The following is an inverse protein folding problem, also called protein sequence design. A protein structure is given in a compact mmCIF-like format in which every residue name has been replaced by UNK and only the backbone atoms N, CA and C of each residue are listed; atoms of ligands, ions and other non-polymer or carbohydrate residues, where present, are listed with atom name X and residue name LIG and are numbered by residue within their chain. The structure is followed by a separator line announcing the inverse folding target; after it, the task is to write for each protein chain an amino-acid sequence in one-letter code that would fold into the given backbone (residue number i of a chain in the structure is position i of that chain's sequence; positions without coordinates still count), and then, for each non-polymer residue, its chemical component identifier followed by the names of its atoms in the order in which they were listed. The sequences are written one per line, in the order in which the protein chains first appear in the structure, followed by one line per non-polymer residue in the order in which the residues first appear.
data_IF_210927842034
#
_entry.id   IF_210927842034
#
_cell.length_a   1.000
_cell.length_b   1.000
_cell.length_c   1.000
_cell.angle_alpha   90.00
_cell.angle_beta   90.00
_cell.angle_gamma   90.00
#
_symmetry.space_group_name_H-M   'P 1'
#
loop_
_entity.id
_entity.type
_entity.pdbx_description
1 polymer ?
#
# COMPACT_ATOMS: atom_id res chain seq x y z
N UNK A 1 16.65 -13.70 30.54
CA UNK A 1 15.47 -14.05 29.46
C UNK A 1 15.04 -12.63 29.35
N UNK A 2 15.07 -12.19 28.23
CA UNK A 2 14.59 -10.95 28.37
C UNK A 2 12.65 -10.86 27.99
N UNK A 3 11.88 -10.40 29.34
CA UNK A 3 10.46 -10.51 29.43
C UNK A 3 9.62 -9.67 27.66
N UNK A 4 8.82 -10.49 27.59
CA UNK A 4 8.02 -10.04 26.27
C UNK A 4 7.31 -8.63 26.49
N UNK A 5 7.93 -7.70 25.53
CA UNK A 5 7.10 -6.25 25.69
C UNK A 5 5.59 -6.30 25.74
N UNK A 6 4.71 -5.37 26.46
CA UNK A 6 3.65 -5.43 27.03
C UNK A 6 2.76 -4.48 25.89
N UNK A 7 3.41 -5.16 24.71
CA UNK A 7 2.72 -3.99 23.24
C UNK A 7 1.18 -4.45 22.46
N UNK A 8 1.01 -6.48 22.89
CA UNK A 8 0.33 -6.83 22.28
C UNK A 8 -1.25 -7.10 23.06
N UNK A 9 -0.95 -6.71 24.66
CA UNK A 9 -2.15 -6.37 25.63
C UNK A 9 -3.10 -5.17 25.09
N UNK A 10 -2.14 -3.90 24.43
CA UNK A 10 -2.93 -2.62 24.26
C UNK A 10 -3.35 -2.66 22.58
N UNK A 11 -2.74 -3.25 21.80
CA UNK A 11 -2.98 -3.21 20.24
C UNK A 11 -4.84 -4.22 20.67
N UNK A 12 -4.97 -4.82 21.70
CA UNK A 12 -5.78 -6.06 21.48
C UNK A 12 -6.91 -5.54 22.92
N UNK A 13 -6.68 -4.92 24.14
CA UNK A 13 -7.42 -4.18 24.85
C UNK A 13 -7.28 -2.82 24.56
N UNK A 14 -7.02 -2.44 23.15
CA UNK A 14 -8.20 -1.08 22.20
C UNK A 14 -9.52 -1.87 22.37
N UNK A 15 -10.22 -2.38 23.66
CA UNK A 15 -11.37 -2.93 23.34
C UNK A 15 -12.56 -2.37 24.17
N UNK A 16 -13.50 -2.06 23.45
CA UNK A 16 -14.91 -1.96 24.24
C UNK A 16 -15.44 -0.22 25.22
N UNK A 17 -14.47 -0.07 25.44
CA UNK A 17 -15.40 1.89 26.34
C UNK A 17 -14.79 2.93 26.34
N UNK A 18 -13.34 3.31 25.34
CA UNK A 18 -13.13 4.47 24.53
C UNK A 18 -12.77 4.65 22.95
N UNK A 19 -13.00 3.84 22.07
CA UNK A 19 -13.29 3.81 20.79
C UNK A 19 -14.21 4.38 20.13
N UNK A 20 -15.00 5.28 20.39
CA UNK A 20 -16.50 6.31 20.25
C UNK A 20 -16.17 6.16 18.67
N UNK A 21 -15.71 5.34 17.89
CA UNK A 21 -15.08 5.20 16.84
C UNK A 21 -14.06 4.84 16.20
N UNK A 22 -12.91 4.22 15.92
CA UNK A 22 -12.75 4.34 14.59
C UNK A 22 -12.77 6.19 13.85
N UNK A 23 -12.49 6.63 15.03
CA UNK A 23 -11.72 8.27 14.73
C UNK A 23 -10.33 7.77 13.95
N UNK A 24 -10.74 7.50 12.65
CA UNK A 24 -9.38 7.73 11.61
C UNK A 24 -8.31 6.56 12.40
N UNK A 25 -8.69 5.72 11.33
CA UNK A 25 -7.44 5.37 11.18
C UNK A 25 -6.14 5.75 11.22
N UNK A 26 -5.27 5.17 11.63
CA UNK A 26 -4.01 6.54 11.78
C UNK A 26 -3.50 5.83 10.31
N UNK A 27 -2.87 7.40 9.97
CA UNK A 27 -1.60 7.53 8.54
C UNK A 27 -0.70 6.68 8.68
N UNK A 28 -0.62 6.09 9.56
CA UNK A 28 0.64 5.07 9.97
C UNK A 28 0.09 3.58 10.45
N UNK A 29 -0.92 3.27 9.62
CA UNK A 29 -1.25 1.82 10.46
C UNK A 29 -0.27 0.81 9.48
N UNK A 30 0.49 1.21 8.35
CA UNK A 30 1.70 0.59 7.53
C UNK A 30 2.40 0.43 8.15
N UNK A 31 3.26 1.83 8.66
CA UNK A 31 4.60 1.43 9.31
C UNK A 31 4.37 0.51 10.89
N UNK A 32 3.10 0.80 11.75
CA UNK A 32 2.75 -0.20 12.72
C UNK A 32 2.20 -2.26 12.22
N UNK A 33 2.09 -2.12 11.42
CA UNK A 33 1.24 -3.37 10.84
C UNK A 33 2.57 -4.15 10.49
N UNK A 34 3.69 -3.35 9.47
CA UNK A 34 4.70 -3.55 9.32
C UNK A 34 5.61 -4.51 10.11
N UNK A 35 5.41 -3.65 11.01
CA UNK A 35 6.84 -4.28 12.08
C UNK A 35 6.07 -5.14 13.34
N UNK A 36 4.54 -5.71 12.91
CA UNK A 36 4.52 -7.23 13.71
C UNK A 36 5.06 -8.34 13.27
N UNK A 37 4.88 -9.33 13.55
CA UNK A 37 5.58 -10.69 13.58
C UNK A 37 4.34 -11.54 12.38
N UNK A 38 4.47 -12.03 11.62
CA UNK A 38 4.21 -12.64 10.23
C UNK A 38 2.45 -13.42 11.27
N UNK A 39 2.54 -13.72 12.15
CA UNK A 39 1.51 -14.78 12.49
C UNK A 39 0.40 -13.30 13.26
N UNK A 40 1.08 -11.88 13.77
CA UNK A 40 -0.17 -11.19 14.13
C UNK A 40 -0.43 -10.44 13.01
N UNK A 41 0.21 -9.99 12.03
CA UNK A 41 0.00 -9.83 10.84
C UNK A 41 -1.56 -10.54 10.24
N UNK A 42 -1.14 -11.87 10.29
CA UNK A 42 -2.75 -12.36 9.81
C UNK A 42 -3.61 -12.55 10.60
N UNK A 43 -3.64 -12.52 11.83
CA UNK A 43 -4.44 -12.01 12.87
C UNK A 43 -5.18 -11.21 12.83
N UNK A 44 -4.59 -9.72 12.80
CA UNK A 44 -4.67 -8.76 12.05
C UNK A 44 -5.58 -8.38 10.94
N UNK A 45 -5.21 -9.11 9.76
CA UNK A 45 -5.81 -9.02 8.32
C UNK A 45 -7.34 -10.07 8.81
N UNK A 46 -7.02 -11.54 9.46
CA UNK A 46 -8.33 -12.19 9.61
C UNK A 46 -9.65 -11.59 10.16
N UNK A 47 -9.16 -10.13 11.26
CA UNK A 47 -9.64 -9.43 11.87
C UNK A 47 -10.68 -8.35 10.74
N UNK A 48 -9.81 -7.88 10.21
CA UNK A 48 -10.20 -6.66 9.34
C UNK A 48 -11.41 -7.20 8.12
N UNK A 49 -11.11 -8.62 7.55
CA UNK A 49 -12.32 -9.55 7.06
C UNK A 49 -13.59 -9.47 7.36
N UNK A 50 -13.09 -10.05 8.68
CA UNK A 50 -14.37 -10.37 9.44
C UNK A 50 -15.46 -9.08 9.77
N UNK A 51 -14.39 -7.86 9.90
CA UNK A 51 -15.10 -6.71 10.19
C UNK A 51 -15.78 -6.51 8.90
N UNK A 52 -15.17 -6.85 8.01
CA UNK A 52 -15.45 -6.29 6.69
C UNK A 52 -16.66 -6.52 5.99
N UNK A 53 -17.02 -8.33 6.78
CA UNK A 53 -17.86 -8.84 6.26
C UNK A 53 -19.07 -8.94 6.86
N UNK A 54 -18.80 -7.79 8.55
CA UNK A 54 -20.09 -7.36 9.05
C UNK A 54 -20.72 -6.60 8.64
N UNK A 55 -19.52 -5.47 7.90
CA UNK A 55 -20.70 -4.45 7.31
C UNK A 55 -21.45 -4.41 6.53
N UNK A 56 -20.93 -5.47 5.55
CA UNK A 56 -22.11 -6.01 4.18
C UNK A 56 -23.67 -6.34 4.96
N UNK A 57 -23.37 -6.99 6.41
CA UNK A 57 -24.49 -7.68 7.25
C UNK A 57 -25.68 -6.75 7.79
N UNK A 58 -24.71 -5.85 8.45
CA UNK A 58 -24.79 -4.98 10.06
C UNK A 58 -24.81 -3.28 9.07
N UNK A 59 -24.18 -3.08 7.92
CA UNK A 59 -24.01 -2.03 8.31
C UNK A 59 -25.18 -0.73 7.78
N UNK A 60 -26.36 -1.50 7.19
CA UNK A 60 -27.55 -0.69 7.22
C UNK A 60 -28.26 -0.36 8.75
N UNK A 61 -27.46 -1.21 10.18
CA UNK A 61 -28.50 -0.76 11.33
C UNK A 61 -27.20 -0.28 12.22
N UNK A 62 -28.48 1.16 12.60
CA UNK A 62 -28.33 2.21 13.34
C UNK A 62 -27.74 2.17 14.60
N UNK A 63 -28.27 0.97 15.23
CA UNK A 63 -27.45 0.83 16.37
C UNK A 63 -26.22 0.80 16.72
N UNK A 64 -25.73 -0.72 15.34
CA UNK A 64 -24.66 -0.80 15.04
C UNK A 64 -23.65 0.39 14.80
N UNK A 65 -23.94 1.03 13.68
CA UNK A 65 -22.85 2.00 13.18
C UNK A 65 -23.15 3.31 14.28
N UNK A 66 -23.91 3.53 15.33
CA UNK A 66 -24.21 3.91 16.59
C UNK A 66 -23.07 3.46 17.58
N UNK A 67 -22.93 2.26 17.96
CA UNK A 67 -22.17 1.75 18.43
C UNK A 67 -20.48 1.67 18.51
N UNK A 68 -20.55 2.28 16.85
CA UNK A 68 -19.16 2.92 16.55
C UNK A 68 -19.06 4.32 16.66
N UNK A 69 -19.94 4.99 16.47
CA UNK A 69 -20.04 6.65 16.65
C UNK A 69 -20.14 7.64 15.65
N UNK A 70 -20.44 6.29 14.38
CA UNK A 70 -20.40 7.23 13.60
C UNK A 70 -21.65 8.15 12.99
N UNK A 71 -22.63 7.78 13.78
CA UNK A 71 -23.87 8.61 13.35
C UNK A 71 -24.40 9.33 14.79
N UNK A 72 -25.04 10.55 14.32
CA UNK A 72 -25.42 11.43 15.22
C UNK A 72 -26.64 11.13 16.09
N UNK A 73 -26.76 12.03 17.38
CA UNK A 73 -27.91 11.05 18.43
C UNK A 73 -29.31 11.08 17.03
N UNK A 74 -29.66 11.73 16.56
CA UNK A 74 -30.66 11.74 15.38
C UNK A 74 -30.56 12.00 14.13
N UNK A 75 -30.33 10.59 13.07
CA UNK A 75 -29.45 9.95 12.29
C UNK A 75 -30.60 11.07 10.98
N UNK A 76 -30.14 11.61 9.72
CA UNK A 76 -30.86 11.90 8.95
C UNK A 76 -30.90 10.67 7.97
N UNK A 77 -32.45 10.68 6.95
CA UNK A 77 -32.11 9.39 6.50
C UNK A 77 -30.76 9.35 5.70
N UNK A 78 -30.17 10.30 5.41
CA UNK A 78 -28.56 9.80 4.34
C UNK A 78 -27.86 9.72 4.78
N UNK A 79 -27.71 10.05 6.43
CA UNK A 79 -26.31 9.65 7.45
C UNK A 79 -26.03 7.78 7.29
N UNK A 80 -27.58 7.17 7.47
CA UNK A 80 -27.10 5.76 7.54
C UNK A 80 -25.88 4.80 6.14
N UNK A 81 -26.50 5.29 4.78
CA UNK A 81 -25.81 4.88 3.70
C UNK A 81 -24.16 5.74 3.51
N UNK A 82 -24.49 6.95 4.00
CA UNK A 82 -22.96 7.19 3.90
C UNK A 82 -22.66 6.98 4.66
N UNK A 83 -22.12 6.72 6.05
CA UNK A 83 -21.29 6.57 7.04
C UNK A 83 -20.75 4.55 6.49
N UNK A 84 -22.16 4.03 5.84
CA UNK A 84 -21.62 2.71 5.59
C UNK A 84 -20.89 2.95 4.74
N UNK A 85 -20.71 3.38 3.51
CA UNK A 85 -20.30 4.18 2.18
C UNK A 85 -18.44 4.18 2.55
N UNK A 86 -18.47 5.10 3.13
CA UNK A 86 -17.54 5.86 4.14
C UNK A 86 -16.20 4.37 4.86
N UNK A 87 -17.56 3.89 5.29
CA UNK A 87 -16.96 2.58 6.38
C UNK A 87 -16.16 1.29 5.65
N UNK A 88 -17.03 1.42 4.49
CA UNK A 88 -16.52 0.26 3.24
C UNK A 88 -15.42 0.98 2.50
N UNK A 89 -15.69 1.61 2.13
CA UNK A 89 -14.38 2.02 1.47
C UNK A 89 -12.80 2.64 2.15
N UNK A 90 -13.22 3.12 3.72
CA UNK A 90 -11.97 2.99 4.83
C UNK A 90 -11.40 1.41 4.76
N UNK A 91 -12.68 0.49 4.95
CA UNK A 91 -12.08 -0.83 5.24
C UNK A 91 -10.81 -1.33 4.43
N UNK A 92 -11.91 -1.23 2.95
CA UNK A 92 -11.08 -1.92 1.80
C UNK A 92 -9.73 -1.22 1.49
N UNK A 93 -9.85 0.23 2.06
CA UNK A 93 -8.04 0.98 1.97
C UNK A 93 -7.22 0.32 2.60
N UNK A 94 -7.58 -0.28 4.18
CA UNK A 94 -6.64 -0.48 4.91
C UNK A 94 -6.39 -1.88 5.06
N UNK A 95 -7.09 -2.88 4.27
CA UNK A 95 -7.21 -4.20 3.88
C UNK A 95 -5.84 -4.36 2.70
N UNK A 96 -6.56 -3.57 2.34
CA UNK A 96 -5.45 -3.54 0.60
C UNK A 96 -3.83 -2.94 1.05
N UNK A 97 -3.93 -2.16 2.18
CA UNK A 97 -2.27 -1.62 3.11
C UNK A 97 -1.92 -2.87 3.53
N UNK A 98 -2.44 -3.44 4.86
CA UNK A 98 -2.06 -4.89 5.46
C UNK A 98 -1.78 -5.78 4.76
N UNK A 99 -2.15 -5.62 2.96
CA UNK A 99 -2.24 -7.16 2.51
C UNK A 99 -0.77 -6.53 1.58
N UNK A 100 -0.97 -5.54 1.13
CA UNK A 100 0.94 -4.73 1.03
C UNK A 100 2.00 -5.43 1.75
N UNK A 101 1.65 -5.17 3.01
CA UNK A 101 2.88 -5.16 3.60
C UNK A 101 3.10 -6.71 4.49
N UNK A 102 2.05 -7.58 4.31
CA UNK A 102 1.88 -8.59 5.21
C UNK A 102 3.32 -9.31 4.41
N UNK A 103 3.81 -10.45 5.37
CA UNK A 103 5.44 -10.84 5.46
C UNK A 103 4.99 -12.43 5.30
N UNK A 104 4.68 -13.25 4.65
CA UNK A 104 5.39 -12.94 2.56
C UNK A 104 3.80 -11.90 1.98
N UNK A 105 4.02 -10.98 1.33
CA UNK A 105 2.98 -10.00 0.30
C UNK A 105 2.27 -10.77 0.12
N UNK A 106 0.58 -10.26 0.29
CA UNK A 106 -0.62 -11.00 -0.02
C UNK A 106 -1.67 -10.25 -1.16
N UNK A 107 -0.94 -8.71 -1.48
CA UNK A 107 -1.25 -8.06 -2.74
C UNK A 107 -1.87 -8.32 -3.22
N UNK A 108 -1.46 -10.26 -4.10
CA UNK A 108 -2.89 -10.07 -5.17
C UNK A 108 -3.97 -10.43 -4.44
N UNK A 109 -4.38 -10.41 -3.76
CA UNK A 109 -5.85 -10.62 -2.53
C UNK A 109 -6.45 -9.52 -2.61
N UNK A 110 -5.92 -8.26 -2.93
CA UNK A 110 -6.21 -6.83 -2.13
C UNK A 110 -7.23 -6.45 -3.79
N UNK A 111 -7.31 -7.30 -4.81
CA UNK A 111 -7.70 -6.68 -6.19
C UNK A 111 -9.49 -6.26 -6.18
N UNK A 112 -10.42 -7.17 -5.22
CA UNK A 112 -11.62 -6.56 -5.38
C UNK A 112 -12.26 -5.72 -4.12
N UNK A 113 -11.36 -5.29 -3.38
CA UNK A 113 -10.60 -4.36 -2.35
C UNK A 113 -11.09 -2.62 -3.03
N UNK A 114 -9.43 -3.08 -3.63
CA UNK A 114 -9.04 -1.66 -4.75
C UNK A 114 -9.83 -1.27 -5.71
N UNK A 115 -10.30 -2.14 -6.39
CA UNK A 115 -11.29 -1.72 -7.20
C UNK A 115 -12.79 -1.39 -6.51
N UNK A 116 -13.06 -1.46 -5.61
CA UNK A 116 -14.13 -0.89 -4.46
C UNK A 116 -14.01 0.67 -4.27
N UNK A 117 -12.86 0.74 -3.80
CA UNK A 117 -11.69 1.77 -3.66
C UNK A 117 -11.96 2.83 -4.64
N UNK A 118 -11.46 2.21 -5.96
CA UNK A 118 -11.60 3.37 -6.95
C UNK A 118 -12.87 3.50 -7.22
N UNK A 119 -13.85 2.69 -7.59
CA UNK A 119 -15.04 3.12 -7.55
C UNK A 119 -15.85 3.85 -6.83
N UNK A 120 -15.70 3.85 -5.82
CA UNK A 120 -15.79 5.03 -4.54
C UNK A 120 -15.66 6.19 -4.95
N UNK A 121 -14.58 6.31 -5.07
CA UNK A 121 -13.77 7.80 -5.72
C UNK A 121 -14.37 8.12 -6.54
N UNK A 122 -14.37 7.41 -7.79
CA UNK A 122 -15.12 8.20 -8.82
C UNK A 122 -16.50 8.20 -8.67
N UNK A 123 -17.00 7.74 -7.80
CA UNK A 123 -18.46 8.48 -7.78
C UNK A 123 -18.51 9.47 -7.29
N UNK A 124 -17.74 9.36 -5.67
CA UNK A 124 -17.33 10.75 -4.88
C UNK A 124 -17.22 12.13 -5.78
N UNK A 125 -15.92 11.75 -6.83
CA UNK A 125 -15.48 12.16 -7.94
C UNK A 125 -15.31 12.68 -9.20
N UNK A 126 -16.83 12.72 -9.65
CA UNK A 126 -17.03 12.33 -11.11
C UNK A 126 -16.21 12.76 -12.48
N UNK A 127 -15.97 14.29 -12.38
CA UNK A 127 -15.20 15.20 -13.36
C UNK A 127 -13.50 15.39 -12.45
N UNK A 128 -13.53 14.37 -11.43
CA UNK A 128 -12.09 15.02 -10.87
C UNK A 128 -11.17 14.08 -10.72
N UNK A 129 -9.88 14.37 -10.55
CA UNK A 129 -8.57 13.85 -10.82
C UNK A 129 -8.67 12.03 -10.26
N UNK A 130 -7.52 11.02 -10.97
CA UNK A 130 -7.69 10.23 -10.43
C UNK A 130 -6.75 10.04 -9.16
N UNK A 131 -7.29 8.85 -8.59
CA UNK A 131 -6.74 8.53 -7.10
C UNK A 131 -5.60 8.11 -7.64
N UNK A 132 -3.79 8.22 -7.74
CA UNK A 132 -3.18 7.26 -8.04
C UNK A 132 -3.01 6.69 -7.45
N UNK A 133 -2.95 6.80 -5.97
CA UNK A 133 -2.33 5.55 -4.74
C UNK A 133 -3.31 4.31 -5.36
N UNK A 134 -4.45 4.00 -4.65
CA UNK A 134 -5.33 3.03 -5.12
C UNK A 134 -5.17 2.52 -6.83
N UNK A 135 -4.74 3.12 -7.73
CA UNK A 135 -4.24 2.43 -8.89
C UNK A 135 -3.35 2.22 -9.01
N UNK A 136 -2.20 2.33 -8.60
CA UNK A 136 -0.68 2.05 -8.57
C UNK A 136 -0.85 0.69 -7.64
N UNK A 137 -1.79 0.61 -6.77
CA UNK A 137 -1.51 -1.03 -5.75
C UNK A 137 -2.52 -1.23 -6.72
N UNK A 138 -3.77 -1.19 -7.35
CA UNK A 138 -4.42 -2.61 -8.39
C UNK A 138 -3.55 -2.67 -9.64
N UNK A 139 -2.46 -2.37 -9.71
CA UNK A 139 -1.47 -2.38 -11.02
C UNK A 139 -0.37 -3.94 -10.44
N UNK A 140 -0.51 -3.63 -9.19
CA UNK A 140 0.56 -4.38 -8.32
C UNK A 140 0.08 -5.70 -8.29
N UNK A 141 -1.43 -5.41 -7.69
CA UNK A 141 -2.07 -6.25 -7.56
C UNK A 141 -2.03 -7.77 -8.58
N UNK A 142 -3.05 -6.78 -9.50
CA UNK A 142 -3.15 -7.41 -10.98
C UNK A 142 -1.43 -8.35 -11.52
N UNK A 143 -0.78 -7.70 -11.06
CA UNK A 143 0.81 -7.92 -11.91
C UNK A 143 0.50 -9.24 -11.17
N UNK A 144 0.50 -9.98 -9.71
CA UNK A 144 0.97 -11.02 -9.00
C UNK A 144 0.02 -12.24 -10.03
N UNK A 145 -1.37 -11.62 -10.54
CA UNK A 145 -2.28 -12.95 -11.06
C UNK A 145 -1.87 -12.87 -12.51
N UNK A 146 -1.80 -14.67 -12.94
CA UNK A 146 -1.68 -14.89 -14.03
C UNK A 146 -2.49 -14.37 -14.87
N UNK A 147 -2.66 -13.42 -16.47
CA UNK A 147 -3.26 -13.59 -16.94
C UNK A 147 -4.32 -12.08 -16.95
N UNK A 148 -3.85 -11.00 -16.41
CA UNK A 148 -3.98 -10.22 -16.05
C UNK A 148 -2.98 -8.68 -16.45
N UNK A 149 -2.26 -9.14 -17.07
CA UNK A 149 -0.93 -8.60 -17.64
C UNK A 149 -1.50 -7.09 -17.57
N UNK A 150 -2.52 -7.01 -19.27
CA UNK A 150 -2.77 -6.09 -19.62
C UNK A 150 -3.80 -4.77 -18.83
N UNK A 151 -4.55 -5.61 -17.92
CA UNK A 151 -5.18 -4.67 -16.83
C UNK A 151 -4.45 -4.08 -16.19
N UNK A 152 -3.08 -5.04 -15.23
CA UNK A 152 -1.73 -4.07 -15.08
C UNK A 152 -1.61 -3.40 -15.46
N UNK A 153 -1.55 -2.89 -16.44
CA UNK A 153 -0.58 -1.79 -17.44
C UNK A 153 -1.09 -1.01 -17.47
N UNK A 154 -2.73 -1.34 -17.78
CA UNK A 154 -3.82 -0.17 -17.58
C UNK A 154 -3.90 0.42 -16.70
N UNK A 155 -3.86 -0.14 -15.05
CA UNK A 155 -3.91 1.03 -14.19
C UNK A 155 -2.38 1.30 -13.87
N UNK A 156 -1.50 1.26 -13.95
CA UNK A 156 0.25 1.72 -14.10
C UNK A 156 -0.08 3.08 -15.29
N UNK A 157 -0.40 2.69 -16.30
CA UNK A 157 -0.73 4.02 -17.04
C UNK A 157 -1.65 4.91 -16.99
N UNK A 158 -3.14 4.28 -16.27
CA UNK A 158 -3.96 5.65 -15.77
C UNK A 158 -2.92 6.20 -14.54
N UNK A 159 -2.37 5.93 -13.18
CA UNK A 159 -1.34 6.35 -12.64
C UNK A 159 -0.80 7.24 -12.79
N UNK A 160 0.40 6.73 -13.63
CA UNK A 160 1.56 7.54 -14.10
C UNK A 160 1.06 8.89 -15.11
N UNK A 161 -0.34 8.48 -15.99
CA UNK A 161 -0.37 9.95 -17.21
C UNK A 161 -0.86 10.58 -16.40
N UNK A 162 -1.23 10.62 -14.59
CA UNK A 162 -2.20 11.39 -14.11
C UNK A 162 -0.61 12.15 -12.81
N UNK A 163 0.24 11.54 -12.75
CA UNK A 163 1.25 11.88 -11.86
C UNK A 163 2.33 11.23 -12.56
N UNK A 164 2.88 12.37 -13.19
CA UNK A 164 4.08 11.24 -14.31
C UNK A 164 5.56 11.56 -13.32
N UNK A 165 5.61 12.02 -12.40
CA UNK A 165 7.26 12.49 -11.70
C UNK A 165 6.79 11.57 -10.15
N UNK A 166 8.00 11.21 -9.58
CA UNK A 166 7.74 10.80 -8.22
C UNK A 166 7.99 11.72 -7.20
N UNK A 167 6.56 12.26 -6.57
CA UNK A 167 6.16 13.23 -5.83
C UNK A 167 6.41 12.59 -4.33
N UNK A 168 5.58 13.10 -3.18
CA UNK A 168 5.59 13.15 -1.65
C UNK A 168 5.55 11.66 -1.77
N UNK A 169 4.70 10.72 -2.30
CA UNK A 169 5.01 9.66 -2.14
C UNK A 169 5.89 8.60 -2.62
N UNK A 170 7.20 9.08 -2.19
CA UNK A 170 7.95 8.60 -3.59
C UNK A 170 8.28 7.07 -3.27
N UNK A 171 8.13 6.06 -2.07
CA UNK A 171 7.96 5.15 -1.53
C UNK A 171 6.81 4.17 -2.40
N UNK A 172 5.84 4.67 -2.48
CA UNK A 172 4.48 3.83 -3.55
C UNK A 172 5.15 3.80 -4.84
N UNK A 173 5.45 4.83 -5.22
CA UNK A 173 5.47 5.59 -6.87
C UNK A 173 6.80 4.54 -7.19
N UNK A 174 8.20 4.28 -6.19
CA UNK A 174 9.50 3.48 -6.80
C UNK A 174 8.77 2.12 -6.60
N UNK A 175 8.04 1.57 -5.67
CA UNK A 175 8.16 0.36 -5.58
C UNK A 175 6.73 -0.57 -6.79
N UNK A 176 5.68 0.62 -7.20
CA UNK A 176 4.80 0.37 -8.29
C UNK A 176 5.56 0.73 -9.79
N UNK A 177 6.40 1.55 -9.56
CA UNK A 177 7.26 1.20 -11.02
C UNK A 177 8.19 0.10 -11.01
N UNK A 178 8.85 -0.20 -9.70
CA UNK A 178 9.57 -1.37 -10.02
C UNK A 178 8.65 -2.75 -10.50
N UNK A 179 7.53 -3.01 -10.09
CA UNK A 179 6.64 -3.83 -10.36
C UNK A 179 6.35 -3.41 -11.75
N UNK A 180 6.23 -2.62 -12.13
CA UNK A 180 5.74 -2.41 -13.82
C UNK A 180 6.97 -2.64 -14.28
N UNK A 181 8.37 -2.15 -14.26
CA UNK A 181 9.06 -2.38 -15.06
C UNK A 181 8.99 -3.79 -15.37
N UNK A 182 9.58 -4.43 -14.16
CA UNK A 182 9.09 -6.18 -14.04
C UNK A 182 8.22 -7.17 -15.20
N UNK A 183 6.56 -5.97 -14.85
CA UNK A 183 6.17 -6.68 -16.07
C UNK A 183 6.06 -6.52 -17.29
N UNK A 184 6.98 -5.61 -17.60
CA UNK A 184 7.34 -4.86 -19.07
C UNK A 184 8.16 -5.62 -19.73
N UNK A 185 9.46 -5.92 -18.89
CA UNK A 185 10.21 -6.88 -19.22
C UNK A 185 10.15 -8.54 -19.33
N UNK A 186 8.84 -9.01 -18.80
CA UNK A 186 7.82 -10.53 -18.88
C UNK A 186 7.65 -10.24 -19.69
N UNK A 187 6.99 -9.28 -20.52
CA UNK A 187 6.56 -9.29 -21.67
C UNK A 187 7.10 -8.89 -22.64
N UNK A 188 8.18 -8.73 -22.73
CA UNK A 188 9.56 -8.19 -24.48
C UNK A 188 9.09 -6.38 -24.39
N UNK A 189 8.25 -6.01 -23.63
CA UNK A 189 8.46 -4.21 -23.66
C UNK A 189 9.82 -3.79 -23.06
N UNK A 190 10.82 -4.18 -23.69
CA UNK A 190 11.87 -3.59 -23.27
C UNK A 190 11.97 -1.97 -23.37
N UNK A 191 11.86 -0.87 -24.02
CA UNK A 191 11.38 0.43 -24.09
C UNK A 191 10.96 0.76 -22.99
N UNK A 192 9.74 0.06 -23.11
CA UNK A 192 8.80 1.00 -21.62
C UNK A 192 9.40 0.88 -20.30
N UNK A 193 10.03 -0.60 -20.12
CA UNK A 193 10.40 -0.99 -18.98
C UNK A 193 11.78 0.00 -18.85
N UNK A 194 12.71 0.05 -19.66
CA UNK A 194 13.35 1.25 -19.54
C UNK A 194 13.28 2.38 -19.08
N UNK A 195 12.41 2.71 -19.32
CA UNK A 195 11.34 4.05 -19.07
C UNK A 195 11.29 4.41 -18.13
N UNK A 196 11.01 3.04 -17.48
CA UNK A 196 10.51 3.11 -15.83
C UNK A 196 11.71 2.58 -14.75
N UNK A 197 12.62 1.75 -15.42
CA UNK A 197 13.76 2.10 -14.57
C UNK A 197 14.78 3.15 -14.83
N UNK A 198 14.86 3.91 -15.50
CA UNK A 198 15.50 5.02 -15.50
C UNK A 198 14.67 6.01 -14.51
N UNK A 199 13.70 6.54 -14.95
CA UNK A 199 12.81 7.08 -14.08
C UNK A 199 12.83 6.83 -12.01
N UNK A 200 13.07 5.28 -11.91
CA UNK A 200 13.19 4.98 -10.67
C UNK A 200 14.96 5.23 -9.85
N UNK A 201 15.74 4.75 -10.86
CA UNK A 201 17.31 4.97 -10.63
C UNK A 201 17.36 6.57 -10.64
N UNK A 202 17.44 7.37 -11.59
CA UNK A 202 17.55 9.41 -11.61
C UNK A 202 17.15 9.59 -10.30
N UNK A 203 15.69 9.40 -9.57
CA UNK A 203 14.73 9.99 -8.46
C UNK A 203 15.61 9.50 -7.59
N UNK A 204 16.24 8.16 -7.22
CA UNK A 204 17.05 7.53 -5.78
C UNK A 204 18.54 8.47 -6.07
N UNK A 205 19.44 8.79 -7.56
CA UNK A 205 20.77 8.96 -7.76
C UNK A 205 20.29 10.96 -7.41
N UNK A 206 18.88 11.40 -7.59
CA UNK A 206 18.90 13.08 -7.10
C UNK A 206 18.58 13.05 -5.75
N UNK A 207 18.23 12.22 -4.96
CA UNK A 207 17.48 12.17 -3.31
C UNK A 207 18.61 11.34 -3.00
N UNK A 208 19.83 11.42 -2.57
CA UNK A 208 20.82 10.33 -2.42
C UNK A 208 20.47 10.45 -0.52
N UNK A 209 19.95 11.50 -0.03
CA UNK A 209 19.40 10.90 1.70
C UNK A 209 18.20 10.66 1.77
N UNK A 210 16.81 10.12 0.63
CA UNK A 210 15.80 9.85 0.88
C UNK A 210 15.42 8.10 1.43
N UNK A 211 16.43 7.40 1.47
CA UNK A 211 16.62 5.75 1.78
C UNK A 211 18.02 5.53 1.52
N UNK A 212 17.78 4.44 2.64
CA UNK A 212 19.62 3.96 2.51
C UNK A 212 19.60 2.78 1.19
N UNK A 213 20.57 2.22 1.03
CA UNK A 213 20.66 1.40 0.32
C UNK A 213 19.97 0.28 0.27
N UNK A 214 19.75 -0.17 1.36
CA UNK A 214 18.98 -1.25 1.96
C UNK A 214 17.32 -0.88 1.75
N UNK A 215 16.80 0.01 2.34
CA UNK A 215 15.76 0.42 2.17
C UNK A 215 15.15 0.09 0.61
N UNK A 216 16.31 0.72 -0.29
CA UNK A 216 15.64 0.73 -1.73
C UNK A 216 16.13 -0.91 -2.11
N UNK A 217 17.31 -1.23 -1.95
CA UNK A 217 17.52 -2.77 -2.34
C UNK A 217 15.75 -3.42 -2.25
N UNK A 218 15.62 -3.92 -0.59
CA UNK A 218 14.00 -4.03 -0.62
C UNK A 218 12.85 -3.40 -0.64
N UNK A 219 12.54 -2.62 -1.40
CA UNK A 219 11.65 -1.53 -1.90
C UNK A 219 11.54 -2.31 -3.18
N UNK A 220 12.73 -2.08 -4.22
CA UNK A 220 12.37 -2.73 -5.62
C UNK A 220 12.68 -3.90 -5.97
N UNK A 221 13.07 -4.54 -4.90
CA UNK A 221 13.23 -6.29 -5.24
C UNK A 221 11.94 -6.99 -5.00
N UNK A 222 11.79 -8.25 -5.44
CA UNK A 222 10.30 -9.29 -5.23
C UNK A 222 11.79 -10.43 -4.91
N UNK A 223 10.59 -10.48 -3.77
CA UNK A 223 11.58 -12.28 -3.57
C UNK A 223 10.92 -13.24 -4.10
N UNK A 224 9.67 -13.46 -4.84
CA UNK A 224 9.50 -14.08 -5.83
C UNK A 224 9.58 -14.43 -6.59
N UNK A 225 10.57 -13.20 -7.66
CA UNK A 225 11.16 -12.98 -8.97
C UNK A 225 12.87 -13.71 -8.69
N UNK A 226 13.08 -14.90 -9.55
CA UNK A 226 14.22 -15.42 -9.87
C UNK A 226 15.07 -14.55 -10.69
N UNK A 227 15.81 -14.45 -10.89
CA UNK A 227 17.11 -13.61 -11.88
C UNK A 227 17.65 -12.36 -11.39
N UNK A 228 18.36 -11.59 -12.47
CA UNK A 228 18.92 -9.89 -11.73
C UNK A 228 17.54 -8.57 -11.91
N UNK A 229 17.44 -8.06 -10.74
CA UNK A 229 16.79 -6.87 -10.39
C UNK A 229 17.71 -5.76 -11.78
N UNK A 230 16.70 -5.04 -13.29
CA UNK A 230 17.31 -4.10 -13.93
C UNK A 230 17.72 -3.19 -13.27
N UNK A 231 17.03 -2.66 -12.24
CA UNK A 231 16.86 -1.32 -11.80
C UNK A 231 18.29 -1.36 -10.78
N UNK A 232 18.49 -2.06 -10.40
CA UNK A 232 19.41 -2.66 -9.30
C UNK A 232 20.48 -2.84 -9.94
N UNK A 233 20.65 -3.10 -11.08
CA UNK A 233 22.20 -4.05 -12.03
C UNK A 233 22.61 -3.07 -13.04
N UNK A 234 21.98 -1.51 -12.56
CA UNK A 234 22.50 -0.42 -13.57
C UNK A 234 23.78 0.13 -13.62
N UNK A 235 24.58 0.97 -14.33
CA UNK A 235 25.76 0.99 -13.81
C UNK A 235 26.19 2.01 -12.87
N UNK A 236 24.97 2.99 -12.90
CA UNK A 236 24.51 4.52 -12.01
C UNK A 236 24.66 3.91 -10.88
N UNK A 237 23.57 2.85 -10.23
CA UNK A 237 23.25 2.52 -9.70
C UNK A 237 24.25 1.61 -8.46
N UNK A 238 24.81 0.87 -9.54
CA UNK A 238 26.17 0.16 -8.77
C UNK A 238 27.24 0.79 -8.48
N UNK A 239 27.47 2.14 -9.13
CA UNK A 239 28.15 3.39 -8.40
C UNK A 239 27.44 4.04 -7.41
N UNK A 240 27.00 4.37 -7.05
CA UNK A 240 25.62 5.07 -6.35
C UNK A 240 25.77 4.22 -5.29
N UNK A 241 25.66 2.93 -5.12
CA UNK A 241 25.78 2.17 -4.27
C UNK A 241 27.12 2.18 -3.64
N UNK A 242 28.10 1.48 -4.58
CA UNK A 242 29.79 1.62 -4.08
C UNK A 242 30.47 2.89 -3.38
N UNK A 243 29.85 3.88 -3.54
CA UNK A 243 29.91 5.20 -2.65
C UNK A 243 29.10 5.39 -1.63
N UNK A 244 28.43 4.34 -0.97
CA UNK A 244 27.78 4.46 0.49
C UNK A 244 28.11 3.53 1.28
N UNK A 245 28.09 4.10 2.67
CA UNK A 245 28.63 2.65 3.94
C UNK A 245 26.86 3.22 5.14
N UNK A 246 26.51 2.12 5.13
CA UNK A 246 25.08 1.83 6.16
C UNK A 246 25.68 1.21 7.22
N UNK A 247 25.68 2.49 8.15
CA UNK A 247 26.19 2.15 9.81
C UNK A 247 25.17 1.54 10.78
N UNK A 248 23.78 1.46 10.01
CA UNK A 248 22.74 0.29 11.15
C UNK A 248 21.40 1.39 10.41
N UNK A 249 20.60 1.11 11.20
CA UNK A 249 19.39 1.30 10.48
C UNK A 249 18.90 3.25 10.44
N UNK A 250 18.86 3.32 8.64
CA UNK A 250 18.44 4.55 8.40
C UNK A 250 19.83 5.90 8.69
N UNK A 251 21.12 5.14 8.54
CA UNK A 251 22.40 5.71 8.75
C UNK A 251 23.31 5.44 7.70
N UNK A 252 23.89 6.18 6.35
CA UNK A 252 24.48 6.34 5.63
C UNK A 252 25.63 7.41 5.60
N UNK A 253 26.85 7.10 5.50
CA UNK A 253 27.63 8.00 4.64
C UNK A 253 28.07 7.63 3.12
N UNK A 254 28.11 9.03 2.78
CA UNK A 254 28.56 9.19 1.59
C UNK A 254 29.87 9.55 1.13
N UNK A 255 30.56 8.73 0.45
CA UNK A 255 31.91 8.95 -0.28
C UNK A 255 31.99 9.79 -1.22
N UNK A 256 32.10 11.22 -1.26
CA UNK A 256 31.90 11.66 -2.39
C UNK A 256 32.74 12.00 -3.44
#
# INVERSE_FOLDING_TARGET
MPKPLPVLSNLITFTSARLGALSVFHQNVSGIFAALSSTEQRDFVDKLFAFRAKLDTQGDDVEFLRSLNLLKPVPTPSDVPRAKAALIDSSNWHLSMCLRYSTPTRIAEAVPYLEQVIAGHKRNHPDGEVDVTPEMYLGVALHEQPGQEEAAIAHFRAAYDAAPDIGDQCNTQIWSRACYSRLLHRLGREKEALEQDDEVCSWIVTHPFAMTPSEFRNLVADPKHEGKNPILETPDMKEYFGNMMELGPGMVIHFG
#
